data_IF_686259111678
#
_entry.id   IF_686259111678
#
_cell.length_a   1.000
_cell.length_b   1.000
_cell.length_c   1.000
_cell.angle_alpha   90.00
_cell.angle_beta   90.00
_cell.angle_gamma   90.00
#
_symmetry.space_group_name_H-M   'P 1'
#
loop_
_entity.id
_entity.type
_entity.pdbx_description
1 polymer ?
#
# COMPACT_ATOMS: atom_id res chain seq x y z
N UNK A 1 -9.84 -22.48 -1.05
CA UNK A 1 -8.31 -22.12 -2.06
C UNK A 1 -8.78 -20.52 -2.76
N UNK A 2 -9.63 -20.43 -3.42
CA UNK A 2 -10.04 -18.70 -4.29
C UNK A 2 -9.88 -18.04 -3.19
N UNK A 3 -10.35 -17.86 -1.86
CA UNK A 3 -10.17 -16.51 -0.96
C UNK A 3 -8.80 -16.15 -0.65
N UNK A 4 -7.88 -17.49 -0.75
CA UNK A 4 -5.84 -17.49 -0.27
C UNK A 4 -5.63 -16.62 -1.31
N UNK A 5 -5.82 -17.20 -2.77
CA UNK A 5 -5.47 -16.08 -4.07
C UNK A 5 -6.04 -14.89 -3.70
N UNK A 6 -7.26 -14.22 -3.46
CA UNK A 6 -7.26 -12.95 -3.36
C UNK A 6 -6.80 -11.93 -1.98
N UNK A 7 -6.19 -12.71 -0.92
CA UNK A 7 -5.51 -12.45 -0.22
C UNK A 7 -4.34 -11.95 -0.22
N UNK A 8 -3.66 -12.99 -1.44
CA UNK A 8 -2.24 -12.77 -2.13
C UNK A 8 -2.22 -11.52 -2.82
N UNK A 9 -3.08 -11.35 -3.93
CA UNK A 9 -3.43 -10.05 -4.83
C UNK A 9 -3.58 -8.89 -3.59
N UNK A 10 -4.11 -9.14 -3.12
CA UNK A 10 -4.53 -7.66 -1.79
C UNK A 10 -3.01 -7.49 -1.61
N UNK A 11 -2.49 -8.26 -0.53
CA UNK A 11 -1.06 -8.10 -0.03
C UNK A 11 0.15 -7.45 -1.22
N UNK A 12 0.06 -7.65 -2.24
CA UNK A 12 0.67 -7.76 -3.00
C UNK A 12 0.46 -6.21 -3.96
N UNK A 13 -0.61 -5.72 -3.48
CA UNK A 13 -1.08 -4.43 -4.02
C UNK A 13 -0.48 -3.47 -2.68
N UNK A 14 -0.66 -3.52 -1.87
CA UNK A 14 -0.33 -2.89 -0.37
C UNK A 14 0.99 -2.88 -0.50
N UNK A 15 1.72 -3.84 -0.99
CA UNK A 15 3.71 -3.98 -0.61
C UNK A 15 4.10 -2.94 -1.83
N UNK A 16 3.31 -2.84 -3.26
CA UNK A 16 3.98 -2.15 -4.43
C UNK A 16 3.40 -0.10 -4.03
N UNK A 17 1.95 -0.18 -3.45
CA UNK A 17 1.69 1.10 -3.04
C UNK A 17 2.90 1.84 -1.91
N UNK A 18 3.18 0.54 -1.05
CA UNK A 18 4.02 0.78 0.10
C UNK A 18 5.37 1.24 -0.25
N UNK A 19 5.86 0.76 -1.29
CA UNK A 19 7.17 0.68 -2.38
C UNK A 19 7.36 2.07 -2.60
N UNK A 20 5.93 2.49 -3.77
CA UNK A 20 5.94 3.90 -4.02
C UNK A 20 5.72 5.06 -3.31
N UNK A 21 4.97 4.42 -1.92
CA UNK A 21 4.99 5.85 -0.76
C UNK A 21 6.79 5.99 -0.20
N UNK A 22 7.09 4.93 -0.02
CA UNK A 22 8.41 5.04 0.59
C UNK A 22 9.46 5.73 -0.58
N UNK A 23 9.17 5.59 -1.79
CA UNK A 23 9.84 6.68 -2.58
C UNK A 23 9.58 8.32 -2.70
N UNK A 24 8.47 8.43 -2.59
CA UNK A 24 7.73 9.97 -2.67
C UNK A 24 7.89 10.47 -0.93
N UNK A 25 7.94 9.81 0.48
CA UNK A 25 7.54 10.24 1.13
C UNK A 25 8.47 9.10 2.43
N UNK A 26 9.47 8.93 2.05
CA UNK A 26 10.62 7.84 3.30
C UNK A 26 10.25 7.64 4.48
N UNK A 27 9.80 6.22 4.90
CA UNK A 27 9.69 5.95 6.37
C UNK A 27 10.68 6.45 6.93
N UNK A 28 10.41 6.98 8.16
CA UNK A 28 11.36 7.35 9.21
C UNK A 28 12.01 5.93 9.90
N UNK A 29 13.57 6.11 10.16
CA UNK A 29 14.17 5.09 10.63
C UNK A 29 14.31 5.87 12.37
N UNK A 30 13.97 4.69 12.98
CA UNK A 30 14.20 5.36 14.61
C UNK A 30 16.12 4.97 14.51
N UNK A 31 15.62 5.35 16.01
CA UNK A 31 17.25 5.56 16.31
C UNK A 31 18.25 4.11 16.51
N UNK A 32 17.37 3.32 16.84
CA UNK A 32 17.73 1.58 16.31
C UNK A 32 18.17 1.23 15.39
N UNK A 33 18.13 2.58 14.16
CA UNK A 33 18.32 1.79 12.70
C UNK A 33 17.19 0.59 12.19
N UNK A 34 16.07 0.45 12.38
CA UNK A 34 15.03 -0.27 11.97
C UNK A 34 14.08 0.97 11.79
N UNK A 35 13.14 1.01 10.71
CA UNK A 35 11.86 1.26 10.21
C UNK A 35 10.98 1.18 11.07
N UNK A 36 10.25 2.78 10.80
CA UNK A 36 9.17 2.75 12.30
C UNK A 36 8.13 1.89 11.83
N UNK A 37 7.76 1.65 10.47
CA UNK A 37 6.61 0.87 9.72
C UNK A 37 7.45 -0.34 8.43
N UNK A 38 6.77 -1.04 8.48
CA UNK A 38 6.74 -1.98 7.46
C UNK A 38 6.49 -1.30 5.50
N UNK A 39 6.67 -1.56 4.93
CA UNK A 39 6.46 -1.33 3.36
C UNK A 39 4.60 -1.41 3.33
N UNK A 40 4.92 -2.88 3.66
CA UNK A 40 3.31 -3.36 3.34
C UNK A 40 2.61 -3.13 4.22
N UNK A 41 2.56 -2.49 5.72
CA UNK A 41 1.77 -1.72 6.54
C UNK A 41 1.72 -0.32 6.03
N UNK A 42 2.69 0.35 5.68
CA UNK A 42 2.71 1.73 4.85
C UNK A 42 1.64 1.71 3.86
N UNK A 43 1.44 0.94 2.52
CA UNK A 43 0.58 0.91 1.92
C UNK A 43 -0.59 0.45 2.08
N UNK A 44 -0.67 -0.76 3.13
CA UNK A 44 -1.69 -1.24 3.00
C UNK A 44 -2.78 0.28 3.86
N UNK A 45 -2.08 1.21 4.98
CA UNK A 45 -2.11 2.21 6.16
C UNK A 45 -3.00 3.18 5.00
N UNK A 46 -2.12 3.58 3.77
CA UNK A 46 -3.20 4.39 2.55
C UNK A 46 -4.25 3.95 2.13
N UNK A 47 -4.18 2.34 1.23
CA UNK A 47 -5.46 2.11 0.53
C UNK A 47 -6.68 2.07 1.85
N UNK A 48 -6.44 1.68 2.93
CA UNK A 48 -7.45 1.47 4.23
C UNK A 48 -7.53 3.09 4.29
N UNK A 49 -7.25 4.40 3.86
CA UNK A 49 -7.40 5.56 4.40
C UNK A 49 -8.18 5.92 3.53
N UNK A 50 -7.95 5.62 2.13
CA UNK A 50 -8.65 6.08 1.26
C UNK A 50 -10.40 5.29 0.53
N UNK A 51 -10.28 4.35 1.52
CA UNK A 51 -11.51 3.05 1.39
C UNK A 51 -12.01 4.42 2.44
N UNK A 52 -11.52 4.19 3.93
CA UNK A 52 -12.56 4.92 4.86
C UNK A 52 -12.79 6.22 4.44
N UNK A 53 -12.33 7.12 3.61
CA UNK A 53 -12.60 8.62 3.35
C UNK A 53 -13.63 8.35 2.05
N UNK A 54 -13.86 7.14 1.08
CA UNK A 54 -14.83 6.99 0.08
C UNK A 54 -13.99 8.03 -0.60
N UNK A 55 -13.04 7.75 -0.97
CA UNK A 55 -11.81 8.40 -2.16
C UNK A 55 -11.83 7.72 -3.28
N UNK A 56 -13.44 7.59 -4.01
CA UNK A 56 -12.96 6.30 -5.09
C UNK A 56 -12.39 6.83 -6.20
N UNK A 57 -12.09 8.32 -6.23
CA UNK A 57 -11.54 8.73 -7.75
C UNK A 57 -9.66 8.47 -7.08
N UNK A 58 -9.29 8.60 -6.07
CA UNK A 58 -8.26 8.42 -5.56
C UNK A 58 -7.68 6.31 -5.58
N UNK A 59 -8.79 5.67 -5.15
CA UNK A 59 -8.90 5.01 -5.32
C UNK A 59 -8.45 4.33 -7.10
N UNK A 60 -9.40 4.85 -8.21
CA UNK A 60 -9.45 4.18 -9.19
C UNK A 60 -8.35 4.22 -9.69
N UNK A 61 -7.35 5.68 -9.25
CA UNK A 61 -5.89 6.07 -9.66
C UNK A 61 -5.46 4.90 -9.24
N UNK A 62 -5.35 4.43 -7.72
CA UNK A 62 -4.50 3.41 -7.33
C UNK A 62 -4.55 2.11 -8.00
N UNK A 63 -5.29 1.54 -8.65
CA UNK A 63 -6.17 0.68 -9.27
C UNK A 63 -5.27 0.40 -10.90
N UNK A 64 -5.15 1.60 -11.16
CA UNK A 64 -4.96 1.96 -12.49
C UNK A 64 -3.14 2.27 -12.48
N UNK A 65 -2.43 2.34 -11.72
CA UNK A 65 -1.02 2.63 -11.31
C UNK A 65 -0.76 0.96 -11.34
N UNK A 66 -1.67 0.45 -10.42
CA UNK A 66 -1.53 -1.23 -10.25
C UNK A 66 -1.87 -2.23 -11.55
N UNK A 67 -2.88 -1.92 -12.10
CA UNK A 67 -3.29 -2.73 -13.63
C UNK A 67 -2.21 -3.23 -14.05
N UNK A 68 -0.97 -2.67 -14.53
CA UNK A 68 0.02 -2.93 -15.37
C UNK A 68 0.15 -2.36 -17.15
N UNK A 69 -1.04 -1.25 -16.82
CA UNK A 69 -1.76 -0.96 -18.25
C UNK A 69 -1.58 0.49 -17.86
#
# INVERSE_FOLDING_TARGET
QKLFALVIIAFTWAYIVGIELDKLNPIKIKKHGRRAKSLMKYGLDHITNMLFCNDLIRFKECCNFLSCT
#
